data_IF_799715986408
#
_entry.id   IF_799715986408
#
_cell.length_a   1.000
_cell.length_b   1.000
_cell.length_c   1.000
_cell.angle_alpha   90.00
_cell.angle_beta   90.00
_cell.angle_gamma   90.00
#
_symmetry.space_group_name_H-M   'P 1'
#
loop_
_entity.id
_entity.type
_entity.pdbx_description
1 polymer ?
#
# COMPACT_ATOMS: atom_id res chain seq x y z
N UNK A 1 24.21 -13.84 12.95
CA UNK A 1 24.50 -13.63 11.53
C UNK A 1 25.37 -12.16 11.71
N UNK A 2 26.23 -11.88 10.71
CA UNK A 2 26.72 -10.41 10.93
C UNK A 2 26.60 -10.19 9.37
N UNK A 3 26.16 -8.75 9.26
CA UNK A 3 25.57 -7.82 8.10
C UNK A 3 26.68 -6.92 8.31
N UNK A 4 27.15 -6.60 7.50
CA UNK A 4 28.40 -5.28 7.57
C UNK A 4 27.63 -3.63 6.71
N UNK A 5 28.77 -2.89 7.25
CA UNK A 5 28.16 -1.55 6.90
C UNK A 5 28.18 -1.30 5.54
N UNK A 6 28.66 -1.93 4.56
CA UNK A 6 29.26 -1.72 3.28
C UNK A 6 27.54 -2.17 2.42
N UNK A 7 27.14 -3.50 2.83
CA UNK A 7 26.24 -4.41 2.52
C UNK A 7 25.08 -3.55 2.42
N UNK A 8 25.22 -2.59 3.65
CA UNK A 8 23.56 -1.94 4.23
C UNK A 8 23.70 -0.59 3.13
N UNK A 9 24.73 -0.22 2.58
CA UNK A 9 25.05 0.72 2.16
C UNK A 9 24.66 0.72 0.89
N UNK A 10 25.03 -0.70 0.12
CA UNK A 10 24.67 -1.01 -1.44
C UNK A 10 23.22 -1.21 -1.36
N UNK A 11 22.43 -1.77 -0.51
CA UNK A 11 21.12 -2.22 -0.67
C UNK A 11 20.27 -0.39 -0.13
N UNK A 12 20.72 0.15 0.39
CA UNK A 12 20.26 1.55 0.39
C UNK A 12 20.44 2.35 -0.66
N UNK A 13 21.44 2.19 -1.10
CA UNK A 13 21.67 3.26 -2.82
C UNK A 13 20.36 1.97 -3.81
N UNK A 14 20.79 0.59 -3.50
CA UNK A 14 19.76 0.07 -4.85
C UNK A 14 18.14 0.04 -4.39
N UNK A 15 17.86 0.12 -3.28
CA UNK A 15 16.69 -0.09 -2.78
C UNK A 15 15.78 1.10 -1.97
N UNK A 16 16.43 2.05 -1.44
CA UNK A 16 15.93 3.31 -0.58
C UNK A 16 16.33 2.74 1.00
N UNK A 17 15.24 2.90 1.51
CA UNK A 17 15.23 2.26 2.59
C UNK A 17 15.49 0.55 3.26
N UNK A 18 16.14 0.26 4.14
CA UNK A 18 16.66 -0.83 4.45
C UNK A 18 16.01 -1.11 6.14
N UNK A 19 15.45 -2.21 6.82
CA UNK A 19 14.84 -1.81 8.50
C UNK A 19 15.37 -3.19 8.30
N UNK A 20 16.20 -3.27 9.65
CA UNK A 20 16.22 -4.57 10.66
C UNK A 20 14.73 -4.68 11.36
N UNK A 21 14.25 -6.34 11.65
CA UNK A 21 13.38 -6.94 12.35
C UNK A 21 13.71 -7.61 13.29
N UNK A 22 14.51 -7.77 13.80
CA UNK A 22 15.21 -8.06 15.32
C UNK A 22 13.53 -8.96 15.58
N UNK A 23 13.78 -10.10 16.58
CA UNK A 23 12.97 -11.42 17.06
C UNK A 23 13.99 -12.24 17.76
N UNK A 24 13.95 -11.43 18.92
CA UNK A 24 14.51 -12.09 20.20
C UNK A 24 16.31 -12.23 19.92
N UNK A 25 16.29 -13.70 19.68
CA UNK A 25 17.59 -14.11 19.19
C UNK A 25 18.39 -14.15 17.60
N UNK A 26 16.93 -13.90 16.58
CA UNK A 26 17.21 -13.94 15.14
C UNK A 26 16.68 -12.24 14.65
N UNK A 27 17.11 -12.50 13.47
CA UNK A 27 16.61 -10.92 13.13
C UNK A 27 16.79 -11.20 11.30
N UNK A 28 15.73 -10.35 10.31
CA UNK A 28 16.11 -10.25 9.15
C UNK A 28 16.17 -8.40 8.72
N UNK A 29 16.51 -8.19 7.60
CA UNK A 29 17.17 -7.21 6.76
C UNK A 29 16.25 -6.94 5.78
N UNK A 30 15.13 -6.28 5.16
CA UNK A 30 14.29 -5.97 4.61
C UNK A 30 14.15 -4.50 3.80
N UNK A 31 13.96 -4.63 2.79
CA UNK A 31 13.94 -3.41 1.87
C UNK A 31 12.93 -2.71 1.98
N UNK A 32 12.72 -1.74 1.99
CA UNK A 32 11.46 -0.77 1.60
C UNK A 32 10.56 -1.38 0.69
N UNK A 33 9.33 -1.54 1.17
CA UNK A 33 8.50 -1.61 0.00
C UNK A 33 7.87 -0.57 -0.97
N UNK A 34 7.53 -1.08 -2.12
CA UNK A 34 7.37 -0.22 -3.39
C UNK A 34 5.62 -0.51 -3.07
N UNK A 35 4.48 0.26 -4.06
CA UNK A 35 3.04 -0.20 -4.77
C UNK A 35 3.13 -1.11 -5.06
N UNK A 36 3.80 -2.01 -6.26
CA UNK A 36 3.61 -3.72 -6.46
C UNK A 36 4.04 -4.71 -5.24
N UNK A 37 4.51 -4.09 -4.66
CA UNK A 37 4.91 -5.31 -3.09
C UNK A 37 3.53 -5.25 -2.35
N UNK A 38 2.56 -4.68 -2.48
CA UNK A 38 1.18 -3.84 -1.97
C UNK A 38 0.60 -4.84 -2.85
N UNK A 39 0.18 -4.26 -3.65
CA UNK A 39 0.05 -4.89 -4.46
C UNK A 39 -0.46 -6.47 -4.78
N UNK A 40 1.10 -7.28 -4.75
CA UNK A 40 0.73 -8.56 -4.91
C UNK A 40 0.46 -8.94 -3.48
N UNK A 41 0.93 -8.21 -2.43
CA UNK A 41 0.44 -9.05 -0.47
C UNK A 41 -0.68 -8.83 -0.82
N UNK A 42 -1.61 -7.99 -1.02
CA UNK A 42 -3.29 -7.80 -0.87
C UNK A 42 -3.70 -8.28 -1.96
N UNK A 43 -3.54 -8.82 -3.40
CA UNK A 43 -3.89 -9.98 -3.81
C UNK A 43 -3.70 -11.22 -3.10
N UNK A 44 -2.74 -12.05 -2.13
CA UNK A 44 -2.35 -13.30 -1.52
C UNK A 44 -3.28 -12.89 -0.47
N UNK A 45 -3.43 -11.73 0.18
CA UNK A 45 -4.56 -11.87 1.05
C UNK A 45 -6.02 -12.07 0.76
N UNK A 46 -6.60 -11.81 -0.44
CA UNK A 46 -7.43 -12.09 -1.34
C UNK A 46 -7.77 -13.50 -0.64
N UNK A 47 -6.43 -14.29 -0.94
CA UNK A 47 -7.03 -15.84 -0.85
C UNK A 47 -6.68 -16.82 0.15
N UNK A 48 -5.88 -15.70 1.29
CA UNK A 48 -5.45 -16.50 2.30
C UNK A 48 -5.47 -16.02 3.43
N UNK A 49 -5.97 -14.86 3.22
CA UNK A 49 -6.11 -14.07 4.47
C UNK A 49 -4.69 -13.01 4.60
N UNK A 50 -4.76 -12.29 6.21
CA UNK A 50 -3.70 -12.05 6.45
C UNK A 50 -1.99 -12.57 6.82
N UNK A 51 -2.35 -13.98 6.69
CA UNK A 51 -1.62 -15.02 7.38
C UNK A 51 -0.12 -14.99 5.82
N UNK A 52 -1.14 -14.90 4.61
CA UNK A 52 -0.55 -15.15 3.10
C UNK A 52 -0.14 -13.84 2.91
N UNK A 53 -0.64 -12.62 3.51
CA UNK A 53 -0.11 -11.61 3.45
C UNK A 53 1.53 -11.25 3.62
N UNK A 54 1.26 -11.55 5.43
CA UNK A 54 2.55 -11.48 5.98
C UNK A 54 3.64 -12.57 5.35
N UNK A 55 3.71 -13.58 4.65
CA UNK A 55 4.29 -14.28 3.94
C UNK A 55 4.66 -13.69 2.67
N UNK A 56 3.65 -13.31 1.84
CA UNK A 56 4.34 -12.42 0.76
C UNK A 56 5.05 -11.01 0.91
N UNK A 57 4.72 -10.50 1.84
CA UNK A 57 5.47 -9.29 2.39
C UNK A 57 6.81 -9.91 3.05
N UNK A 58 6.97 -10.74 3.79
CA UNK A 58 8.56 -11.10 4.22
C UNK A 58 9.07 -11.68 3.04
N UNK A 59 8.32 -12.80 2.04
CA UNK A 59 9.77 -13.11 1.53
C UNK A 59 9.79 -12.30 0.27
N UNK A 60 8.78 -11.32 0.09
CA UNK A 60 9.61 -10.21 -0.95
C UNK A 60 10.39 -9.52 -0.52
N UNK A 61 10.18 -8.63 0.18
CA UNK A 61 10.97 -7.56 1.20
C UNK A 61 12.47 -8.38 1.56
N UNK A 62 12.87 -9.84 1.88
CA UNK A 62 13.55 -10.68 1.86
C UNK A 62 14.75 -10.11 1.08
N UNK A 63 15.80 -9.51 2.41
CA UNK A 63 17.19 -9.38 1.64
C UNK A 63 18.39 -10.14 2.58
N UNK A 64 18.17 -10.44 3.60
CA UNK A 64 19.36 -11.21 4.33
C UNK A 64 18.56 -11.81 5.77
N UNK A 65 18.62 -12.65 6.29
CA UNK A 65 18.18 -13.05 7.81
C UNK A 65 18.11 -14.23 8.73
N UNK A 66 17.52 -14.25 9.44
CA UNK A 66 17.63 -15.78 9.77
C UNK A 66 16.38 -16.92 9.45
N UNK A 67 16.58 -17.64 8.59
CA UNK A 67 15.57 -18.08 7.97
C UNK A 67 14.46 -19.17 8.72
N UNK A 68 14.97 -18.82 10.03
CA UNK A 68 13.91 -19.57 11.21
C UNK A 68 12.46 -18.70 11.47
N UNK A 69 12.43 -17.42 10.66
CA UNK A 69 11.70 -16.51 10.83
C UNK A 69 10.73 -16.66 9.94
N UNK A 70 10.97 -17.21 8.54
CA UNK A 70 10.10 -17.98 7.64
C UNK A 70 9.68 -19.51 7.82
N UNK A 71 10.01 -20.16 8.58
CA UNK A 71 10.14 -21.59 8.59
C UNK A 71 9.40 -22.05 9.79
N UNK A 72 9.77 -20.94 11.12
CA UNK A 72 9.08 -21.36 12.08
C UNK A 72 8.15 -20.62 12.58
N UNK A 73 7.03 -20.86 12.99
CA UNK A 73 5.75 -20.60 13.32
C UNK A 73 6.01 -19.25 14.61
N UNK A 74 6.77 -19.69 15.79
CA UNK A 74 7.01 -18.73 16.81
C UNK A 74 7.57 -17.62 16.52
N UNK A 75 8.38 -17.31 15.84
CA UNK A 75 9.13 -16.07 14.82
C UNK A 75 8.28 -15.11 13.87
N UNK A 76 7.21 -16.17 12.56
CA UNK A 76 6.60 -15.99 11.82
C UNK A 76 5.91 -14.96 12.44
N UNK A 77 5.08 -15.53 13.39
CA UNK A 77 3.64 -14.55 13.98
C UNK A 77 3.86 -13.58 14.10
N UNK A 78 5.18 -13.29 15.17
CA UNK A 78 5.56 -11.63 15.63
C UNK A 78 5.84 -10.97 14.36
N UNK A 79 6.80 -11.12 13.68
CA UNK A 79 7.76 -10.75 12.13
C UNK A 79 6.48 -10.02 11.29
N UNK A 80 5.05 -11.34 11.20
CA UNK A 80 3.97 -10.84 10.51
C UNK A 80 3.32 -9.46 10.93
N UNK A 81 2.83 -9.81 12.31
CA UNK A 81 2.24 -8.33 13.05
C UNK A 81 2.82 -7.66 12.95
N UNK A 82 4.06 -7.01 12.95
CA UNK A 82 5.16 -5.99 13.13
C UNK A 82 4.93 -5.34 11.51
N UNK A 83 5.28 -5.93 10.86
CA UNK A 83 5.11 -5.77 9.21
C UNK A 83 3.53 -5.07 8.62
N UNK A 84 2.60 -5.56 9.80
CA UNK A 84 0.95 -4.85 9.14
C UNK A 84 1.33 -3.81 10.19
N UNK A 85 1.50 -3.72 10.92
CA UNK A 85 1.94 -2.59 12.13
C UNK A 85 2.37 -1.18 11.12
N UNK A 86 3.85 -1.67 10.87
CA UNK A 86 4.78 -0.89 10.44
C UNK A 86 4.44 -0.30 9.24
N UNK A 87 3.77 -0.96 8.06
CA UNK A 87 2.98 -0.32 6.81
C UNK A 87 1.46 -0.37 7.10
N UNK A 88 1.79 1.08 7.90
CA UNK A 88 0.57 1.46 8.11
C UNK A 88 0.76 3.08 7.73
N UNK A 89 0.05 3.69 6.61
CA UNK A 89 0.17 4.77 6.19
C UNK A 89 -1.27 5.79 6.85
N UNK A 90 -0.67 7.50 6.94
CA UNK A 90 -1.79 8.36 7.49
C UNK A 90 -2.77 7.81 6.43
N UNK A 91 -3.97 8.77 6.43
CA UNK A 91 -5.33 9.07 5.99
C UNK A 91 -4.77 10.53 5.14
N UNK A 92 -5.33 10.14 4.24
CA UNK A 92 -5.43 11.65 3.37
C UNK A 92 -6.49 12.56 3.60
N UNK A 93 -5.83 13.71 4.18
CA UNK A 93 -6.83 14.70 3.91
C UNK A 93 -7.67 15.32 3.01
N UNK A 94 -8.78 15.47 3.10
CA UNK A 94 -9.90 15.64 1.92
C UNK A 94 -10.63 16.68 2.14
N UNK A 95 -10.75 18.19 1.28
CA UNK A 95 -11.18 18.84 1.46
C UNK A 95 -12.15 19.45 0.22
N UNK A 96 -13.19 20.14 0.09
CA UNK A 96 -14.65 20.01 -0.76
C UNK A 96 -13.97 21.10 -0.89
N UNK A 97 -14.20 21.42 -2.69
CA UNK A 97 -13.69 22.63 -3.48
C UNK A 97 -14.62 22.65 -4.68
N UNK A 98 -15.07 23.71 -5.22
CA UNK A 98 -16.11 24.69 -6.43
C UNK A 98 -16.12 23.55 -7.60
N UNK A 99 -15.13 22.13 -7.78
CA UNK A 99 -15.20 21.97 -8.65
C UNK A 99 -14.95 20.18 -8.55
N UNK A 100 -14.87 19.91 -7.65
CA UNK A 100 -14.28 18.70 -6.49
C UNK A 100 -13.60 18.65 -5.56
N UNK A 101 -12.43 17.48 -5.52
CA UNK A 101 -12.42 17.30 -3.91
C UNK A 101 -11.03 17.50 -4.14
N UNK A 102 -10.21 18.24 -3.29
CA UNK A 102 -8.69 18.56 -2.93
C UNK A 102 -8.32 17.49 -1.51
N UNK A 103 -7.10 16.41 -2.46
CA UNK A 103 -6.76 15.48 -1.39
C UNK A 103 -5.40 15.84 -1.20
N UNK A 104 -4.94 15.66 0.28
CA UNK A 104 -3.70 15.95 0.77
C UNK A 104 -3.03 14.98 1.43
N UNK A 105 -1.71 14.79 1.20
CA UNK A 105 -1.18 13.36 1.31
C UNK A 105 0.52 14.63 2.13
N UNK A 106 0.40 14.59 3.33
CA UNK A 106 1.58 15.62 3.73
C UNK A 106 1.58 17.13 3.26
N UNK A 107 2.62 17.12 2.38
CA UNK A 107 2.85 18.61 1.78
C UNK A 107 2.11 18.22 0.25
N UNK A 108 2.20 17.48 -0.20
CA UNK A 108 1.72 17.26 -1.13
C UNK A 108 -0.10 17.58 -1.82
N UNK A 109 -0.67 18.27 -2.69
CA UNK A 109 -1.87 17.62 -2.85
C UNK A 109 -2.49 17.79 -4.41
N UNK A 110 -3.18 17.21 -4.43
CA UNK A 110 -4.58 16.90 -5.95
C UNK A 110 -5.57 17.57 -5.86
N UNK A 111 -5.98 17.80 -6.98
CA UNK A 111 -7.59 18.04 -7.12
C UNK A 111 -8.21 17.09 -7.84
N UNK A 112 -9.46 16.29 -7.52
CA UNK A 112 -10.04 15.23 -8.34
C UNK A 112 -11.38 15.46 -8.39
N UNK A 113 -12.61 15.65 -10.05
CA UNK A 113 -13.37 15.69 -10.07
C UNK A 113 -14.30 14.59 -9.07
N UNK A 114 -15.93 15.19 -9.05
CA UNK A 114 -16.63 14.10 -8.66
C UNK A 114 -16.86 13.04 -9.40
N UNK A 115 -16.70 11.88 -8.68
CA UNK A 115 -16.68 10.49 -9.08
C UNK A 115 -18.30 10.34 -9.57
N UNK A 116 -18.49 9.83 -10.98
CA UNK A 116 -19.15 9.35 -11.66
C UNK A 116 -19.80 7.74 -11.57
N UNK A 117 -20.81 7.11 -12.06
CA UNK A 117 -20.94 5.88 -12.14
C UNK A 117 -20.31 5.24 -13.55
N UNK A 118 -20.07 6.01 -14.50
CA UNK A 118 -19.53 5.70 -15.60
C UNK A 118 -18.15 5.48 -15.21
N UNK A 119 -17.36 6.79 -14.60
CA UNK A 119 -15.98 6.45 -14.34
C UNK A 119 -15.64 5.20 -13.71
N UNK A 120 -16.49 4.91 -12.49
CA UNK A 120 -16.67 3.34 -11.72
C UNK A 120 -16.46 2.46 -12.74
N UNK A 121 -17.87 2.34 -13.66
CA UNK A 121 -17.67 0.90 -15.16
C UNK A 121 -16.44 1.42 -15.51
N UNK A 122 -15.65 2.44 -15.94
CA UNK A 122 -14.76 2.66 -17.11
C UNK A 122 -13.49 2.16 -16.12
N UNK A 123 -13.37 2.31 -15.13
CA UNK A 123 -11.75 1.80 -13.95
C UNK A 123 -12.53 0.21 -13.81
N UNK A 124 -12.93 -0.02 -13.64
CA UNK A 124 -13.59 -1.75 -13.60
C UNK A 124 -13.18 -2.90 -14.52
N UNK A 125 -13.89 -1.72 -15.77
CA UNK A 125 -13.35 -2.44 -17.07
C UNK A 125 -11.50 -2.62 -17.34
N UNK A 126 -10.93 -1.99 -16.55
CA UNK A 126 -9.66 -1.66 -16.65
C UNK A 126 -8.63 -2.76 -15.81
N UNK A 127 -9.61 -3.38 -14.74
CA UNK A 127 -9.34 -4.43 -13.48
C UNK A 127 -10.39 -5.64 -13.70
N UNK A 128 -10.05 -6.02 -14.77
CA UNK A 128 -11.12 -7.17 -14.94
C UNK A 128 -10.93 -8.50 -13.96
N UNK A 129 -9.53 -8.40 -13.43
CA UNK A 129 -8.99 -9.59 -12.38
C UNK A 129 -9.13 -9.57 -10.97
N UNK A 130 -9.66 -8.16 -10.51
CA UNK A 130 -10.15 -7.88 -9.33
C UNK A 130 -8.51 -7.54 -8.33
N UNK A 131 -8.00 -6.88 -9.07
CA UNK A 131 -6.35 -6.35 -8.40
C UNK A 131 -6.59 -5.47 -7.96
N UNK A 132 -5.96 -5.66 -6.22
CA UNK A 132 -6.30 -4.22 -5.37
C UNK A 132 -5.62 -3.10 -6.01
N UNK A 133 -6.14 -2.37 -4.93
CA UNK A 133 -5.96 -0.46 -5.74
C UNK A 133 -5.87 -0.14 -7.47
N UNK A 134 -6.15 -1.50 -8.36
CA UNK A 134 -6.00 -0.95 -9.49
C UNK A 134 -7.28 -0.34 -10.33
N UNK A 135 -8.37 -0.61 -9.67
CA UNK A 135 -10.10 0.33 -9.62
C UNK A 135 -9.22 2.00 -9.66
N UNK A 136 -8.67 1.70 -8.13
CA UNK A 136 -9.22 3.68 -7.84
C UNK A 136 -7.25 4.27 -8.21
N UNK A 137 -6.50 3.23 -8.89
CA UNK A 137 -5.57 3.52 -10.12
C UNK A 137 -6.09 4.36 -11.11
N UNK A 138 -7.10 3.16 -11.68
CA UNK A 138 -7.55 3.43 -12.94
C UNK A 138 -8.68 5.09 -12.74
N UNK A 139 -9.38 5.16 -11.79
CA UNK A 139 -10.23 6.09 -11.63
C UNK A 139 -9.31 7.66 -11.24
N UNK A 140 -8.14 7.47 -10.55
CA UNK A 140 -7.28 8.89 -10.45
C UNK A 140 -7.02 9.29 -11.87
N UNK A 141 -6.57 8.25 -12.61
CA UNK A 141 -6.08 8.88 -13.99
C UNK A 141 -7.60 9.34 -14.69
N UNK A 142 -8.38 8.71 -14.28
CA UNK A 142 -9.90 9.49 -15.39
C UNK A 142 -10.41 11.13 -14.55
N UNK A 143 -9.97 11.16 -13.18
CA UNK A 143 -10.90 12.43 -12.63
C UNK A 143 -9.76 13.24 -12.09
N UNK A 144 -8.71 12.99 -12.03
CA UNK A 144 -7.61 14.04 -11.79
C UNK A 144 -7.83 15.18 -12.72
N UNK A 145 -7.83 16.46 -11.88
CA UNK A 145 -8.09 17.92 -12.52
C UNK A 145 -6.76 18.82 -12.16
N UNK A 146 -5.87 18.35 -10.89
CA UNK A 146 -4.81 18.98 -11.07
C UNK A 146 -4.04 18.03 -9.98
N UNK A 147 -2.55 17.96 -10.21
CA UNK A 147 -1.94 17.15 -9.23
C UNK A 147 -0.34 17.89 -9.15
N UNK A 148 0.15 17.64 -8.01
CA UNK A 148 1.53 18.09 -7.64
C UNK A 148 2.49 16.94 -8.16
N UNK A 149 3.85 17.25 -8.48
CA UNK A 149 4.75 16.28 -8.69
C UNK A 149 4.97 14.99 -8.44
N UNK A 150 4.89 15.25 -6.92
CA UNK A 150 4.31 13.73 -6.00
C UNK A 150 3.62 13.13 -7.10
N UNK A 151 2.48 12.99 -7.77
CA UNK A 151 1.60 11.81 -7.81
C UNK A 151 2.23 11.49 -8.92
N UNK A 152 3.03 12.16 -9.35
CA UNK A 152 3.81 11.36 -10.68
C UNK A 152 4.33 9.83 -10.21
N UNK A 153 4.96 9.21 -9.74
CA UNK A 153 5.37 8.56 -8.66
C UNK A 153 4.44 7.52 -8.45
N UNK A 154 4.49 5.89 -9.54
CA UNK A 154 3.59 5.26 -8.94
C UNK A 154 3.47 4.21 -8.40
N UNK A 155 4.82 4.18 -8.32
CA UNK A 155 5.03 3.14 -7.23
C UNK A 155 5.61 3.53 -5.57
N UNK A 156 5.78 4.76 -5.49
CA UNK A 156 5.96 5.71 -4.18
C UNK A 156 3.85 5.23 -2.95
N UNK A 157 4.51 4.46 -2.34
CA UNK A 157 3.41 4.06 -1.18
C UNK A 157 2.89 4.99 -0.56
N UNK A 158 3.84 6.09 0.00
CA UNK A 158 3.74 6.87 0.78
C UNK A 158 2.73 7.68 0.15
N UNK A 159 2.30 7.86 -0.86
CA UNK A 159 1.68 8.97 -1.31
C UNK A 159 0.55 8.17 -2.30
N UNK A 160 0.48 7.31 -2.58
CA UNK A 160 -0.45 6.40 -3.30
C UNK A 160 -1.45 5.73 -2.50
N UNK A 161 -0.77 4.87 -1.71
CA UNK A 161 -2.12 4.38 -0.65
C UNK A 161 -3.01 5.20 0.43
N UNK A 162 -2.49 6.57 0.59
CA UNK A 162 -3.35 7.10 1.25
C UNK A 162 -4.39 8.18 0.08
N UNK A 163 -3.84 8.37 -1.34
CA UNK A 163 -4.83 8.66 -2.36
C UNK A 163 -5.89 7.42 -2.39
N UNK A 164 -5.68 6.33 -2.44
CA UNK A 164 -6.54 5.59 -2.97
C UNK A 164 -7.17 5.09 -2.56
N UNK A 165 -7.33 4.95 -0.70
CA UNK A 165 -8.25 5.20 0.56
C UNK A 165 -8.91 6.30 0.18
N UNK A 166 -8.42 7.40 -0.16
CA UNK A 166 -9.27 8.83 -0.35
C UNK A 166 -10.30 8.69 -0.84
N UNK A 167 -9.93 8.02 -2.68
CA UNK A 167 -10.97 7.61 -3.52
C UNK A 167 -11.75 6.32 -3.34
N UNK A 168 -11.16 5.60 -3.00
CA UNK A 168 -12.28 5.01 -2.17
C UNK A 168 -13.06 5.37 -1.34
N UNK A 169 -12.99 5.97 -0.62
CA UNK A 169 -14.06 6.99 0.86
C UNK A 169 -15.01 7.92 -0.04
N UNK A 170 -14.42 8.33 -1.30
CA UNK A 170 -15.16 9.64 -2.00
C UNK A 170 -16.26 8.95 -3.06
N UNK A 171 -16.08 7.55 -2.82
CA UNK A 171 -17.19 6.34 -3.59
C UNK A 171 -18.09 6.16 -2.84
N UNK A 172 -18.01 6.07 -1.72
CA UNK A 172 -18.78 5.37 -0.03
C UNK A 172 -19.23 6.52 0.45
N UNK A 173 -19.18 7.96 -0.17
CA UNK A 173 -19.30 9.04 1.14
C UNK A 173 -20.86 9.01 1.84
N UNK A 174 -21.93 8.08 0.69
CA UNK A 174 -22.86 7.86 1.51
C UNK A 174 -23.58 6.24 1.58
N UNK A 175 -23.93 6.17 2.95
CA UNK A 175 -23.68 4.57 2.92
C UNK A 175 -25.50 4.47 2.95
N UNK A 176 -25.92 3.06 2.70
CA UNK A 176 -27.24 2.82 2.25
C UNK A 176 -26.97 1.70 3.12
N UNK A 177 -28.72 1.10 3.69
CA UNK A 177 -28.55 0.13 4.33
C UNK A 177 -30.18 -0.76 3.94
N UNK A 178 -30.04 -1.82 3.57
CA UNK A 178 -31.61 -2.32 3.24
C UNK A 178 -31.61 -2.50 5.04
N UNK A 179 -33.02 -2.25 5.36
CA UNK A 179 -33.83 -2.49 6.50
C UNK A 179 -35.03 -3.61 6.07
N UNK A 180 -34.98 -4.85 6.98
CA UNK A 180 -35.88 -5.76 6.50
C UNK A 180 -36.81 -5.24 7.86
N UNK A 181 -38.22 -4.90 7.14
CA UNK A 181 -39.44 -4.77 7.94
C UNK A 181 -39.96 -6.00 9.12
#
# INVERSE_FOLDING_TARGET
>A
MTVTAEQIQEWKEKYGGVYELPIEDKSVFLREPRMPDFKRAFTAMQKGGDIAFGEDMLNTLWLEGDEEIRKNDEYFLPARKELVDFFNYPDAVTKTVKNGTEITVEDSKCTVRVITREDIRMAEKRNPSGKPFQTQEALFDQIVLSKDAAYNDKDNPQIRFPLYQAIEKLQNKKIASLKKL
#
